data_IF_861791793941
#
_entry.id   IF_861791793941
#
_cell.length_a   1.000
_cell.length_b   1.000
_cell.length_c   1.000
_cell.angle_alpha   90.00
_cell.angle_beta   90.00
_cell.angle_gamma   90.00
#
_symmetry.space_group_name_H-M   'P 1'
#
loop_
_entity.id
_entity.type
_entity.pdbx_description
1 polymer ?
#
# COMPACT_ATOMS: atom_id res chain seq x y z
N UNK A 1 46.94 70.55 36.00
CA UNK A 1 47.32 71.28 34.68
C UNK A 1 48.63 71.50 34.26
N UNK A 2 49.08 71.11 33.05
CA UNK A 2 49.95 71.16 32.04
C UNK A 2 51.45 70.68 32.77
N UNK A 3 52.11 69.57 32.47
CA UNK A 3 53.42 69.28 31.86
C UNK A 3 53.59 67.71 31.50
N UNK A 4 52.76 67.36 30.92
CA UNK A 4 52.87 65.49 30.67
C UNK A 4 52.26 65.61 29.37
N UNK A 5 51.92 66.40 28.27
CA UNK A 5 51.22 66.40 27.35
C UNK A 5 51.96 67.55 25.91
N UNK A 6 53.79 66.72 25.54
CA UNK A 6 53.93 67.65 23.99
C UNK A 6 55.48 66.80 23.59
N UNK A 7 55.36 65.62 23.90
CA UNK A 7 56.84 64.89 23.52
C UNK A 7 56.87 63.68 22.78
N UNK A 8 55.57 63.00 22.90
CA UNK A 8 55.53 61.73 21.74
C UNK A 8 54.26 61.29 21.24
N UNK A 9 53.92 62.83 20.08
CA UNK A 9 53.19 62.18 19.01
C UNK A 9 54.33 62.74 17.70
N UNK A 10 55.49 63.07 17.93
CA UNK A 10 56.66 63.09 16.94
C UNK A 10 57.55 61.91 16.15
N UNK A 11 57.69 61.09 16.94
CA UNK A 11 58.90 59.91 16.61
C UNK A 11 57.75 58.37 16.40
N UNK A 12 56.76 58.34 16.64
CA UNK A 12 56.11 57.27 15.24
C UNK A 12 55.80 57.26 14.09
N UNK A 13 56.37 58.25 13.30
CA UNK A 13 56.34 58.95 11.78
C UNK A 13 57.53 58.63 10.95
N UNK A 14 58.41 57.98 11.42
CA UNK A 14 59.54 58.30 10.78
C UNK A 14 59.95 56.46 10.18
N UNK A 15 60.00 55.27 10.91
CA UNK A 15 59.47 54.21 10.64
C UNK A 15 57.95 53.40 10.15
N UNK A 16 58.15 53.52 9.18
CA UNK A 16 56.89 52.91 8.15
C UNK A 16 56.53 51.45 8.41
N UNK A 17 55.92 51.33 9.71
CA UNK A 17 54.92 50.53 9.93
C UNK A 17 53.29 50.84 9.95
N UNK A 18 53.06 50.31 9.35
CA UNK A 18 51.68 50.10 9.06
C UNK A 18 51.26 49.07 9.87
N UNK A 19 50.34 48.90 11.04
CA UNK A 19 49.91 47.82 11.56
C UNK A 19 49.16 46.96 10.15
N UNK A 20 49.00 46.05 10.31
CA UNK A 20 48.60 44.45 9.43
C UNK A 20 46.59 44.85 10.52
N UNK A 21 45.96 45.26 9.82
CA UNK A 21 44.75 45.23 10.31
C UNK A 21 44.08 43.93 9.96
N UNK A 22 43.83 42.81 10.86
CA UNK A 22 43.61 41.64 10.85
C UNK A 22 41.99 41.18 11.23
N UNK A 23 41.34 42.04 11.15
CA UNK A 23 39.98 42.28 11.34
C UNK A 23 38.34 41.93 10.09
N UNK A 24 39.48 41.65 9.12
CA UNK A 24 38.62 41.50 7.80
C UNK A 24 38.15 39.88 7.09
N UNK A 25 39.63 38.81 7.47
CA UNK A 25 39.61 38.13 7.25
C UNK A 25 38.98 36.15 7.78
N UNK A 26 39.13 36.65 8.74
CA UNK A 26 37.85 35.49 9.89
C UNK A 26 36.57 35.57 10.07
N UNK A 27 36.01 36.29 9.05
CA UNK A 27 34.23 36.42 9.05
C UNK A 27 33.66 35.42 7.93
N UNK A 28 34.26 35.27 7.02
CA UNK A 28 33.80 34.59 5.78
C UNK A 28 34.23 33.13 6.24
N UNK A 29 34.76 32.78 7.01
CA UNK A 29 35.23 31.43 6.95
C UNK A 29 34.46 30.01 8.08
N UNK A 30 34.12 31.19 8.82
CA UNK A 30 32.99 30.67 9.99
C UNK A 30 31.91 30.28 9.59
N UNK A 31 31.01 30.80 8.85
CA UNK A 31 29.55 30.58 8.48
C UNK A 31 29.45 29.55 7.61
N UNK A 32 30.50 29.49 6.56
CA UNK A 32 30.67 28.03 5.30
C UNK A 32 30.84 27.26 6.52
N UNK A 33 31.91 26.91 7.58
CA UNK A 33 32.49 26.00 7.96
C UNK A 33 30.95 25.80 8.93
N UNK A 34 30.09 26.02 9.12
CA UNK A 34 28.60 25.78 10.28
C UNK A 34 27.74 25.25 9.20
N UNK A 35 27.48 26.30 8.04
CA UNK A 35 26.36 24.90 6.61
C UNK A 35 26.91 24.08 6.51
N UNK A 36 28.38 23.76 6.22
CA UNK A 36 28.43 22.91 5.48
C UNK A 36 28.76 21.72 6.41
N UNK A 37 28.86 21.72 7.54
CA UNK A 37 28.80 20.77 8.67
C UNK A 37 27.56 20.50 9.39
N UNK A 38 26.14 21.50 9.55
CA UNK A 38 25.11 20.59 9.64
C UNK A 38 24.30 20.47 8.33
N UNK A 39 24.89 20.51 6.51
CA UNK A 39 24.45 19.44 6.08
C UNK A 39 25.12 18.24 5.91
N UNK A 40 26.34 18.36 6.43
CA UNK A 40 27.15 16.85 6.56
C UNK A 40 26.64 16.15 7.78
N UNK A 41 26.12 16.80 9.09
CA UNK A 41 25.08 16.78 10.10
C UNK A 41 23.78 15.87 9.48
N UNK A 42 23.22 16.71 8.98
CA UNK A 42 22.25 16.26 7.79
C UNK A 42 22.11 15.05 7.12
N UNK A 43 22.78 14.99 6.35
CA UNK A 43 23.34 13.52 5.43
C UNK A 43 23.68 12.48 6.36
N UNK A 44 24.43 12.89 7.23
CA UNK A 44 24.54 11.73 8.28
C UNK A 44 23.75 11.00 9.43
N UNK A 45 22.83 11.49 9.30
CA UNK A 45 21.19 11.36 9.97
C UNK A 45 20.66 10.12 9.11
N UNK A 46 20.62 11.31 7.93
CA UNK A 46 19.50 10.38 6.67
C UNK A 46 20.14 9.40 6.05
N UNK A 47 21.48 9.02 6.00
CA UNK A 47 22.28 7.83 6.04
C UNK A 47 22.28 6.96 6.90
N UNK A 48 22.12 7.65 8.40
CA UNK A 48 21.48 6.24 9.66
C UNK A 48 20.21 5.80 9.66
N UNK A 49 19.16 6.60 9.18
CA UNK A 49 17.87 6.48 9.42
C UNK A 49 17.95 5.35 8.04
N UNK A 50 18.25 5.79 6.84
CA UNK A 50 18.15 4.51 5.77
C UNK A 50 18.71 3.28 6.03
N UNK A 51 19.82 3.03 6.33
CA UNK A 51 20.09 2.31 6.67
C UNK A 51 19.78 1.47 7.93
N UNK A 52 18.94 2.09 8.94
CA UNK A 52 17.91 1.65 10.55
C UNK A 52 16.73 1.20 10.03
N UNK A 53 16.56 1.37 8.89
CA UNK A 53 15.29 1.61 8.73
C UNK A 53 14.68 -0.29 8.43
N UNK A 54 15.76 -0.56 6.98
CA UNK A 54 15.87 -2.06 6.66
C UNK A 54 15.64 -3.11 8.11
N UNK A 55 16.95 -2.45 8.95
CA UNK A 55 17.10 -3.67 10.43
C UNK A 55 15.81 -3.55 11.30
N UNK A 56 15.22 -2.57 11.42
CA UNK A 56 14.12 -1.83 12.44
C UNK A 56 12.77 -2.89 11.76
N UNK A 57 12.45 -3.08 10.05
CA UNK A 57 11.52 -3.86 9.64
C UNK A 57 12.10 -5.24 10.14
N UNK A 58 13.01 -6.00 9.85
CA UNK A 58 13.39 -6.99 9.81
C UNK A 58 13.16 -7.51 11.61
N UNK A 59 13.52 -6.92 12.39
CA UNK A 59 13.34 -6.83 14.17
C UNK A 59 12.03 -6.87 14.55
N UNK A 60 11.44 -6.35 13.77
CA UNK A 60 10.02 -6.19 13.94
C UNK A 60 8.79 -7.12 13.17
N UNK A 61 8.36 -8.31 12.88
CA UNK A 61 7.78 -9.30 11.81
C UNK A 61 6.03 -7.88 12.10
N UNK A 62 5.73 -7.56 13.05
CA UNK A 62 4.72 -6.59 13.50
C UNK A 62 4.37 -5.07 12.78
N UNK A 63 5.09 -5.05 12.38
CA UNK A 63 6.02 -3.68 11.92
C UNK A 63 5.74 -3.76 10.16
N UNK A 64 6.32 -5.01 10.05
CA UNK A 64 6.56 -5.16 8.71
C UNK A 64 4.83 -5.79 7.82
N UNK A 65 4.00 -6.90 8.38
CA UNK A 65 2.78 -6.78 8.20
C UNK A 65 2.33 -5.49 7.91
N UNK A 66 2.55 -4.11 8.89
CA UNK A 66 1.25 -3.18 8.79
C UNK A 66 2.22 -2.56 8.08
N UNK A 67 2.92 -2.21 7.29
CA UNK A 67 3.99 -1.80 6.45
C UNK A 67 3.99 -1.83 5.02
N UNK A 68 3.71 -3.22 5.02
CA UNK A 68 3.48 -4.08 3.67
C UNK A 68 1.88 -3.55 2.90
N UNK A 69 1.16 -3.53 3.86
CA UNK A 69 -0.69 -3.31 4.15
C UNK A 69 -0.84 -2.08 4.16
N UNK A 70 0.22 -1.25 4.14
CA UNK A 70 -0.23 0.28 4.89
C UNK A 70 -1.53 0.07 5.84
N UNK A 71 -1.84 -0.64 6.56
CA UNK A 71 -3.24 -1.23 7.22
C UNK A 71 -3.48 -0.04 8.22
N UNK A 72 -2.70 1.10 8.79
CA UNK A 72 -2.45 2.17 9.97
C UNK A 72 -2.74 3.09 9.04
N UNK A 73 -2.77 3.33 7.32
CA UNK A 73 -3.51 4.76 7.50
C UNK A 73 -4.77 4.38 6.26
N UNK A 74 -5.54 4.33 7.22
CA UNK A 74 -7.09 4.51 6.53
C UNK A 74 -7.00 5.92 5.49
N UNK A 75 -6.86 5.92 4.59
CA UNK A 75 -7.31 6.76 3.66
C UNK A 75 -8.64 6.61 2.52
N UNK A 76 -10.05 7.39 2.75
CA UNK A 76 -9.71 8.47 3.60
C UNK A 76 -9.57 8.11 4.81
N UNK A 77 -9.00 9.67 6.10
CA UNK A 77 -8.66 8.89 7.46
C UNK A 77 -9.95 9.26 8.29
N UNK A 78 -11.48 9.53 8.04
CA UNK A 78 -12.44 9.79 8.64
C UNK A 78 -13.42 8.52 8.20
N UNK A 79 -13.30 7.41 7.41
CA UNK A 79 -14.46 6.24 6.98
C UNK A 79 -13.96 5.39 8.07
N UNK A 80 -15.28 4.84 8.54
CA UNK A 80 -15.39 3.77 9.59
C UNK A 80 -16.12 2.81 8.95
N UNK A 81 -15.09 1.93 8.40
CA UNK A 81 -15.52 0.50 7.32
C UNK A 81 -16.57 -0.47 8.13
N UNK A 82 -16.46 -0.03 9.46
CA UNK A 82 -17.33 -1.28 10.70
C UNK A 82 -18.47 -0.88 10.61
N UNK A 83 -19.09 0.31 10.28
CA UNK A 83 -20.59 0.88 10.02
C UNK A 83 -20.74 1.53 8.63
N UNK A 84 -20.84 0.01 7.49
CA UNK A 84 -20.93 0.40 6.23
C UNK A 84 -22.55 1.19 5.59
N UNK A 85 -23.02 1.37 6.82
CA UNK A 85 -24.54 2.00 6.66
C UNK A 85 -24.31 3.37 6.98
N UNK A 86 -23.70 4.04 7.44
CA UNK A 86 -22.87 5.16 7.64
C UNK A 86 -22.18 5.94 6.32
N UNK A 87 -21.56 5.04 5.04
CA UNK A 87 -21.17 5.34 3.87
C UNK A 87 -22.37 5.04 2.91
N UNK A 88 -23.86 5.12 3.29
CA UNK A 88 -25.39 4.93 2.24
C UNK A 88 -25.20 3.51 1.39
N UNK A 89 -24.59 2.64 1.88
CA UNK A 89 -24.50 1.21 1.99
C UNK A 89 -26.50 0.62 2.54
N UNK A 90 -27.40 0.50 2.26
CA UNK A 90 -28.41 0.21 3.18
C UNK A 90 -28.55 -1.18 2.90
N UNK A 91 -28.54 -1.86 3.85
CA UNK A 91 -28.67 -3.70 3.94
C UNK A 91 -27.20 -3.58 3.75
N UNK A 92 -26.11 -3.15 4.16
CA UNK A 92 -24.77 -3.80 4.41
C UNK A 92 -24.73 -4.10 5.92
N UNK A 93 -24.56 -5.32 6.16
CA UNK A 93 -24.42 -5.29 7.96
C UNK A 93 -22.72 -5.98 7.82
N UNK A 94 -21.98 -5.47 8.28
CA UNK A 94 -20.67 -5.86 8.74
C UNK A 94 -20.42 -7.51 9.55
N UNK A 95 -19.88 -7.88 9.33
CA UNK A 95 -19.96 -9.61 10.23
C UNK A 95 -18.44 -9.79 10.47
N UNK A 96 -17.80 -10.46 11.81
CA UNK A 96 -16.88 -11.21 11.66
C UNK A 96 -17.70 -12.87 11.99
N UNK A 97 -16.39 -13.73 10.95
CA UNK A 97 -15.99 -14.94 10.99
C UNK A 97 -15.02 -15.34 11.46
N UNK A 98 -15.29 -16.50 12.51
CA UNK A 98 -13.79 -17.20 13.81
C UNK A 98 -14.33 -18.54 12.52
N UNK A 99 -13.39 -18.47 11.41
CA UNK A 99 -13.31 -20.65 10.87
C UNK A 99 -12.42 -21.43 11.46
N UNK A 100 -11.66 -20.73 12.38
CA UNK A 100 -9.91 -21.82 13.47
C UNK A 100 -10.00 -20.84 14.02
N UNK A 101 -10.04 -21.35 15.44
CA UNK A 101 -9.71 -20.63 16.77
C UNK A 101 -8.57 -19.92 16.43
N UNK A 102 -8.98 -18.30 16.93
CA UNK A 102 -7.95 -17.26 16.92
C UNK A 102 -7.74 -16.55 15.92
N UNK A 103 -8.20 -17.07 14.93
CA UNK A 103 -8.81 -16.37 13.23
C UNK A 103 -9.95 -15.39 12.90
N UNK A 104 -10.39 -13.95 13.39
CA UNK A 104 -10.78 -13.76 12.97
C UNK A 104 -11.09 -12.95 11.69
N UNK A 105 -12.19 -13.03 10.71
CA UNK A 105 -11.98 -12.19 9.06
C UNK A 105 -13.50 -11.74 9.45
N UNK A 106 -13.38 -10.14 8.83
CA UNK A 106 -14.13 -9.26 8.50
C UNK A 106 -15.17 -9.78 7.23
N UNK A 107 -15.97 -9.70 7.19
CA UNK A 107 -17.49 -9.82 6.00
C UNK A 107 -18.08 -8.78 6.09
N UNK A 108 -18.33 -7.73 4.65
CA UNK A 108 -19.65 -7.44 4.54
C UNK A 108 -20.59 -8.42 3.46
N UNK A 109 -21.96 -8.32 4.67
CA UNK A 109 -22.99 -8.91 3.88
C UNK A 109 -23.93 -8.33 3.22
N UNK A 110 -23.97 -7.97 2.07
CA UNK A 110 -25.31 -7.74 1.21
C UNK A 110 -26.50 -8.13 1.82
N UNK A 111 -27.75 -7.77 1.87
CA UNK A 111 -29.15 -9.02 2.06
C UNK A 111 -29.83 -8.12 0.89
N UNK A 112 -30.18 -9.05 -0.16
CA UNK A 112 -30.55 -8.74 -1.36
C UNK A 112 -32.26 -9.06 -1.21
N UNK A 113 -32.80 -9.84 -0.08
CA UNK A 113 -33.92 -10.08 0.15
C UNK A 113 -34.59 -9.27 1.47
N UNK A 114 -35.69 -8.71 1.01
CA UNK A 114 -37.01 -8.04 2.54
C UNK A 114 -36.52 -8.22 3.48
N UNK A 115 -36.84 -6.18 4.05
CA UNK A 115 -36.21 -6.50 5.31
C UNK A 115 -36.65 -6.57 6.72
N UNK A 116 -37.89 -7.74 6.15
CA UNK A 116 -38.90 -7.76 7.60
C UNK A 116 -38.56 -9.20 8.68
N UNK A 117 -38.04 -9.99 7.72
CA UNK A 117 -38.13 -11.76 8.73
C UNK A 117 -36.48 -11.67 9.25
N UNK A 118 -35.10 -11.65 8.32
CA UNK A 118 -34.29 -12.31 8.63
C UNK A 118 -33.03 -11.30 9.74
N UNK A 119 -33.60 -9.69 10.01
CA UNK A 119 -32.68 -9.15 10.80
C UNK A 119 -33.19 -9.47 12.26
N UNK A 120 -33.94 -10.36 13.01
CA UNK A 120 -33.45 -10.51 14.29
C UNK A 120 -33.07 -11.80 14.33
N UNK A 121 -32.86 -12.88 12.99
CA UNK A 121 -32.28 -14.00 12.98
C UNK A 121 -30.65 -14.00 13.34
N UNK A 122 -30.37 -13.17 12.84
CA UNK A 122 -29.17 -12.54 12.11
C UNK A 122 -28.43 -12.83 12.67
N UNK A 123 -29.03 -11.98 13.70
CA UNK A 123 -28.07 -12.21 15.53
C UNK A 123 -27.34 -13.07 16.20
N UNK A 124 -28.20 -14.42 16.10
CA UNK A 124 -27.34 -15.87 15.94
C UNK A 124 -26.11 -16.14 15.50
N UNK A 125 -25.26 -16.01 15.47
CA UNK A 125 -24.11 -16.57 15.07
C UNK A 125 -24.01 -17.66 14.43
N UNK A 126 -25.04 -18.68 14.93
CA UNK A 126 -25.34 -19.71 14.45
C UNK A 126 -25.91 -19.59 13.39
N UNK A 127 -26.80 -19.32 13.14
CA UNK A 127 -27.95 -19.33 11.60
C UNK A 127 -27.32 -18.81 10.39
N UNK A 128 -26.59 -17.64 10.84
CA UNK A 128 -25.58 -16.83 9.51
C UNK A 128 -24.86 -17.93 9.29
N UNK A 129 -24.00 -18.84 10.05
CA UNK A 129 -23.17 -20.28 9.73
C UNK A 129 -24.03 -20.95 8.72
N UNK A 130 -25.02 -21.26 9.50
CA UNK A 130 -25.76 -22.11 8.33
C UNK A 130 -26.67 -21.36 7.22
N UNK A 131 -26.57 -19.93 7.03
CA UNK A 131 -26.60 -19.49 5.70
C UNK A 131 -25.77 -19.48 4.73
N UNK A 132 -24.01 -19.08 5.53
CA UNK A 132 -22.98 -19.56 5.03
C UNK A 132 -22.90 -21.21 4.84
N UNK A 133 -23.26 -21.65 4.33
CA UNK A 133 -23.21 -23.02 4.24
C UNK A 133 -22.78 -23.67 3.57
N UNK A 134 -20.89 -23.47 3.62
CA UNK A 134 -19.73 -23.83 2.62
C UNK A 134 -19.91 -25.37 1.77
N UNK A 135 -20.78 -25.72 1.84
CA UNK A 135 -21.41 -26.68 1.17
C UNK A 135 -21.16 -27.02 -0.37
N UNK A 136 -21.25 -25.39 -0.98
CA UNK A 136 -21.24 -24.85 -2.25
C UNK A 136 -20.58 -23.91 -2.26
N UNK A 137 -19.53 -24.19 -3.47
CA UNK A 137 -18.82 -23.41 -3.30
C UNK A 137 -19.53 -21.69 -4.08
N UNK A 138 -18.85 -20.57 -3.93
CA UNK A 138 -19.92 -19.32 -4.36
C UNK A 138 -19.92 -19.29 -6.26
N UNK A 139 -20.94 -18.67 -6.96
CA UNK A 139 -21.58 -18.92 -8.00
C UNK A 139 -20.63 -17.85 -8.95
N UNK A 140 -20.01 -17.08 -8.54
CA UNK A 140 -18.67 -16.29 -9.40
C UNK A 140 -17.58 -15.93 -8.66
N UNK A 141 -16.87 -15.40 -8.49
CA UNK A 141 -15.42 -14.79 -8.18
C UNK A 141 -14.96 -13.53 -8.76
N UNK A 142 -15.18 -12.06 -8.60
CA UNK A 142 -15.13 -10.64 -9.08
C UNK A 142 -13.86 -10.26 -8.24
N UNK A 143 -12.52 -10.24 -9.09
CA UNK A 143 -11.26 -9.46 -8.30
C UNK A 143 -11.57 -8.23 -9.45
N UNK A 144 -11.31 -7.24 -8.12
CA UNK A 144 -10.96 -5.73 -8.42
C UNK A 144 -9.19 -5.76 -8.40
N UNK A 145 -8.21 -5.28 -9.24
CA UNK A 145 -6.75 -4.63 -9.48
C UNK A 145 -6.22 -5.98 -8.32
N UNK A 146 -6.23 -7.12 -8.89
CA UNK A 146 -5.61 -8.13 -8.43
C UNK A 146 -4.12 -8.15 -8.37
N UNK A 147 -3.57 -8.99 -7.61
CA UNK A 147 -2.17 -9.05 -7.73
C UNK A 147 -1.75 -10.71 -7.09
N UNK A 148 -0.40 -11.04 -7.99
CA UNK A 148 0.08 -12.79 -8.05
C UNK A 148 0.47 -12.93 -6.96
N UNK A 149 1.43 -12.23 -6.23
CA UNK A 149 1.69 -12.29 -5.11
C UNK A 149 2.56 -10.92 -4.26
N UNK A 150 2.22 -10.78 -3.12
CA UNK A 150 2.90 -9.72 -2.67
C UNK A 150 3.91 -9.45 -2.79
N UNK A 151 4.88 -10.33 -2.77
CA UNK A 151 6.60 -10.56 -3.30
C UNK A 151 6.39 -9.52 -4.37
N UNK A 152 6.09 -9.83 -5.50
CA UNK A 152 5.67 -9.27 -6.89
C UNK A 152 5.35 -7.66 -6.99
N UNK A 153 4.42 -7.59 -5.66
CA UNK A 153 4.04 -6.03 -5.55
C UNK A 153 4.73 -5.25 -4.88
N UNK A 154 5.33 -5.51 -3.79
CA UNK A 154 6.18 -5.20 -2.72
C UNK A 154 7.79 -4.91 -3.68
N UNK A 155 8.10 -5.70 -4.70
CA UNK A 155 9.06 -5.51 -5.34
C UNK A 155 9.37 -4.47 -6.62
N UNK A 156 7.98 -4.37 -7.21
CA UNK A 156 7.38 -2.90 -7.99
C UNK A 156 6.91 -1.90 -7.27
N UNK A 157 6.29 -1.79 -5.61
CA UNK A 157 5.82 -0.89 -5.15
C UNK A 157 6.70 0.58 -5.12
N UNK A 158 6.37 1.64 -5.34
CA UNK A 158 7.40 2.55 -5.07
C UNK A 158 8.40 2.88 -3.79
N UNK A 159 7.57 2.31 -2.50
CA UNK A 159 8.22 2.30 -1.63
C UNK A 159 9.46 1.68 -1.27
N UNK A 160 9.34 0.34 -1.83
CA UNK A 160 10.83 0.01 -1.93
C UNK A 160 11.55 0.34 -3.50
N UNK A 161 11.23 1.39 -4.18
CA UNK A 161 12.12 2.08 -4.91
C UNK A 161 13.40 2.50 -4.14
N UNK A 162 13.20 3.06 -3.16
CA UNK A 162 14.10 3.58 -2.79
C UNK A 162 15.41 2.35 -2.12
N UNK A 163 15.25 1.53 -1.75
CA UNK A 163 15.79 0.36 -1.06
C UNK A 163 16.25 -0.77 -2.25
N UNK A 164 16.14 -0.57 -3.69
CA UNK A 164 16.05 -1.60 -4.45
C UNK A 164 17.66 -1.47 -4.96
N UNK A 165 18.00 -0.43 -4.93
CA UNK A 165 19.64 -0.56 -5.06
C UNK A 165 20.68 -0.89 -4.24
N UNK A 166 20.31 -1.41 -3.24
CA UNK A 166 20.85 -2.35 -2.00
C UNK A 166 21.55 -3.38 -2.64
N UNK A 167 22.51 -3.77 -2.53
CA UNK A 167 22.83 -5.29 -2.61
C UNK A 167 22.28 -6.25 -1.31
N UNK A 168 21.57 -7.42 -1.84
CA UNK A 168 20.70 -8.11 -0.96
C UNK A 168 19.10 -7.53 -0.40
N UNK A 169 19.28 -6.61 -1.19
CA UNK A 169 17.57 -6.15 -1.19
C UNK A 169 16.27 -7.53 -0.98
N UNK A 170 16.36 -8.03 -2.07
CA UNK A 170 15.83 -9.87 -1.71
C UNK A 170 16.00 -10.70 -0.65
N UNK A 171 16.87 -10.54 0.04
CA UNK A 171 16.80 -11.09 1.09
C UNK A 171 16.49 -10.46 2.00
N UNK A 172 17.00 -9.42 2.38
CA UNK A 172 16.09 -8.16 3.36
C UNK A 172 14.87 -8.13 3.63
N UNK A 173 14.25 -7.29 2.37
CA UNK A 173 12.69 -7.02 2.28
C UNK A 173 11.73 -8.17 1.71
N UNK A 174 12.03 -8.73 1.19
CA UNK A 174 11.28 -9.78 0.12
C UNK A 174 11.83 -11.49 0.96
N UNK A 175 12.41 -11.39 1.30
CA UNK A 175 12.35 -13.42 2.50
C UNK A 175 11.95 -12.82 3.39
N UNK A 176 11.49 -11.76 4.16
CA UNK A 176 10.92 -11.60 5.72
C UNK A 176 9.53 -11.61 5.33
N UNK A 177 9.28 -11.08 4.12
CA UNK A 177 7.79 -10.94 3.83
C UNK A 177 7.17 -12.60 3.51
N UNK A 178 8.49 -13.61 3.02
CA UNK A 178 7.90 -14.67 2.79
C UNK A 178 8.36 -15.27 4.13
N UNK A 179 8.99 -15.47 5.08
CA UNK A 179 9.29 -15.79 6.37
C UNK A 179 8.37 -15.79 7.15
N UNK A 180 7.51 -14.28 7.24
CA UNK A 180 6.37 -14.02 8.21
C UNK A 180 5.14 -14.65 7.63
N UNK A 181 5.02 -15.74 6.45
CA UNK A 181 3.98 -16.38 5.97
C UNK A 181 2.85 -15.37 5.65
N UNK A 182 3.51 -14.15 5.18
CA UNK A 182 2.87 -13.15 4.83
C UNK A 182 2.58 -13.23 3.00
N UNK A 183 2.48 -15.24 2.65
CA UNK A 183 2.28 -15.47 1.52
C UNK A 183 0.49 -15.11 1.06
N UNK A 184 0.26 -13.89 0.15
CA UNK A 184 -0.91 -13.91 -0.71
C UNK A 184 -0.24 -14.89 -2.28
N UNK A 185 -0.27 -15.63 -1.81
CA UNK A 185 -0.25 -16.83 -3.24
C UNK A 185 -1.16 -17.09 -4.27
N UNK A 186 -1.98 -16.15 -4.95
CA UNK A 186 -3.24 -16.37 -5.97
C UNK A 186 -2.55 -16.68 -6.53
N UNK A 187 -1.62 -16.53 -6.82
CA UNK A 187 -1.21 -18.11 -8.48
C UNK A 187 -0.85 -19.45 -7.70
N UNK A 188 -0.85 -19.86 -6.70
CA UNK A 188 -1.36 -21.13 -5.72
C UNK A 188 -2.70 -21.13 -5.71
N UNK A 189 -3.13 -20.29 -5.17
CA UNK A 189 -4.53 -20.31 -4.70
C UNK A 189 -5.61 -20.67 -6.30
N UNK A 190 -5.15 -20.12 -7.36
CA UNK A 190 -6.11 -20.18 -8.45
C UNK A 190 -6.31 -21.51 -9.15
N UNK A 191 -5.82 -22.13 -8.74
CA UNK A 191 -5.65 -23.69 -9.28
C UNK A 191 -6.99 -24.59 -8.28
N UNK A 192 -7.25 -23.90 -7.06
CA UNK A 192 -8.42 -24.39 -5.92
C UNK A 192 -9.78 -23.48 -6.54
N UNK A 193 -9.80 -23.12 -7.23
CA UNK A 193 -11.22 -21.96 -7.63
C UNK A 193 -11.87 -23.10 -8.39
N UNK A 194 -12.97 -23.28 -8.18
CA UNK A 194 -14.38 -23.96 -8.52
C UNK A 194 -15.48 -23.41 -9.48
N UNK A 195 -15.27 -21.87 -9.53
CA UNK A 195 -16.31 -21.04 -9.86
C UNK A 195 -15.88 -20.20 -11.14
N UNK A 196 -16.77 -19.53 -11.59
CA UNK A 196 -16.29 -18.60 -12.93
C UNK A 196 -15.78 -17.18 -12.31
N UNK A 197 -14.40 -16.57 -13.08
CA UNK A 197 -13.68 -15.37 -12.55
C UNK A 197 -13.80 -14.43 -13.43
N UNK A 198 -14.10 -13.05 -12.70
CA UNK A 198 -13.97 -12.17 -13.34
C UNK A 198 -12.42 -11.18 -12.84
N UNK A 199 -11.95 -10.70 -13.83
CA UNK A 199 -10.67 -10.13 -13.14
C UNK A 199 -10.75 -8.49 -13.91
N UNK A 200 -11.33 -7.30 -13.41
CA UNK A 200 -11.25 -6.37 -13.32
C UNK A 200 -9.71 -5.46 -13.35
N UNK A 201 -9.03 -4.46 -13.82
CA UNK A 201 -8.17 -3.74 -13.76
C UNK A 201 -7.91 -2.85 -14.34
N UNK A 202 -7.64 -1.26 -14.12
CA UNK A 202 -7.04 -0.24 -14.87
C UNK A 202 -5.85 -0.31 -15.12
N UNK A 203 -5.71 0.29 -16.15
CA UNK A 203 -4.30 0.48 -17.23
C UNK A 203 -3.40 1.77 -16.37
N UNK A 204 -3.73 2.42 -16.08
CA UNK A 204 -3.12 3.39 -15.06
C UNK A 204 -3.36 3.43 -13.59
N UNK A 205 -3.10 2.26 -12.82
CA UNK A 205 -3.44 1.58 -12.29
C UNK A 205 -1.89 2.02 -11.07
N UNK A 206 -1.40 2.92 -10.39
CA UNK A 206 -0.20 3.49 -10.10
C UNK A 206 0.19 2.49 -8.62
N UNK A 207 -0.65 2.33 -7.91
CA UNK A 207 -0.76 1.13 -6.85
C UNK A 207 -0.21 -0.12 -6.95
N UNK A 208 -1.38 -0.93 -7.94
CA UNK A 208 -0.92 -2.16 -8.57
C UNK A 208 -0.84 -2.47 -9.81
N UNK A 209 0.73 -3.06 -10.34
CA UNK A 209 0.81 -2.90 -11.63
C UNK A 209 0.12 -3.77 -12.37
N UNK A 210 -0.54 -3.13 -13.78
CA UNK A 210 -1.59 -3.72 -14.10
C UNK A 210 -1.05 -4.99 -15.25
N UNK A 211 0.03 -5.35 -15.18
CA UNK A 211 0.78 -6.56 -15.77
C UNK A 211 0.73 -7.52 -14.77
N UNK A 212 0.69 -7.56 -13.25
CA UNK A 212 -0.04 -8.41 -12.13
C UNK A 212 -1.16 -9.12 -12.79
N UNK A 213 -2.06 -8.06 -13.20
CA UNK A 213 -3.56 -8.73 -12.51
C UNK A 213 -3.24 -9.53 -14.34
N UNK A 214 -3.03 -9.56 -15.46
CA UNK A 214 -3.20 -9.59 -16.58
C UNK A 214 -2.10 -11.43 -16.60
N UNK A 215 -1.07 -11.14 -15.93
CA UNK A 215 -0.30 -12.38 -15.27
C UNK A 215 -1.22 -13.32 -14.66
N UNK A 216 -2.04 -13.02 -13.83
CA UNK A 216 -2.95 -13.83 -12.93
C UNK A 216 -3.87 -14.47 -13.86
N UNK A 217 -4.70 -13.54 -14.77
CA UNK A 217 -5.43 -13.85 -15.76
C UNK A 217 -5.28 -15.08 -16.66
N UNK A 218 -3.88 -14.97 -16.70
CA UNK A 218 -3.18 -15.80 -17.95
C UNK A 218 -2.81 -17.56 -16.95
N UNK A 219 -2.55 -17.31 -15.63
CA UNK A 219 -2.66 -18.35 -14.89
C UNK A 219 -3.97 -18.83 -14.73
N UNK A 220 -4.93 -18.28 -14.51
CA UNK A 220 -6.33 -18.70 -14.30
C UNK A 220 -6.90 -19.52 -15.73
N UNK A 221 -7.11 -18.42 -16.44
CA UNK A 221 -7.12 -19.64 -17.90
C UNK A 221 -6.54 -20.99 -18.20
N UNK A 222 -5.14 -21.34 -17.77
CA UNK A 222 -4.74 -22.38 -17.98
C UNK A 222 -4.43 -23.02 -16.97
N UNK A 223 -5.63 -22.95 -15.96
CA UNK A 223 -5.51 -24.03 -14.49
C UNK A 223 -6.67 -24.83 -15.30
N UNK A 224 -6.65 -25.99 -14.61
CA UNK A 224 -7.00 -27.22 -14.84
C UNK A 224 -8.30 -27.13 -13.89
N UNK A 225 -8.33 -26.53 -13.01
CA UNK A 225 -9.94 -26.20 -11.84
C UNK A 225 -10.54 -25.45 -12.43
N UNK A 226 -9.90 -24.57 -13.88
CA UNK A 226 -10.83 -23.50 -14.24
C UNK A 226 -11.51 -23.71 -15.64
N UNK A 227 -11.26 -25.09 -15.95
CA UNK A 227 -11.34 -26.01 -16.93
C UNK A 227 -12.92 -25.94 -17.00
N UNK A 228 -13.60 -25.61 -18.60
CA UNK A 228 -14.53 -25.37 -18.50
C UNK A 228 -15.48 -24.08 -18.16
N UNK A 229 -15.00 -23.62 -17.43
CA UNK A 229 -15.64 -22.29 -16.43
C UNK A 229 -15.35 -20.71 -16.99
N UNK A 230 -16.17 -19.75 -16.74
CA UNK A 230 -16.17 -18.69 -17.42
C UNK A 230 -14.83 -17.78 -16.50
N UNK A 231 -13.59 -17.38 -17.42
CA UNK A 231 -12.35 -16.58 -16.75
C UNK A 231 -12.43 -15.80 -18.08
N UNK A 232 -12.35 -14.37 -17.34
CA UNK A 232 -12.73 -12.85 -18.21
C UNK A 232 -11.69 -12.10 -17.38
N UNK A 233 -10.78 -11.16 -18.36
CA UNK A 233 -10.29 -10.21 -17.81
C UNK A 233 -10.70 -8.96 -18.47
N UNK A 234 -10.85 -8.09 -17.81
CA UNK A 234 -11.50 -6.45 -18.01
C UNK A 234 -10.36 -5.55 -17.88
N UNK A 235 -9.73 -4.79 -18.96
CA UNK A 235 -8.74 -4.21 -19.02
C UNK A 235 -9.51 -2.64 -18.99
N UNK A 236 -9.27 -1.74 -18.20
CA UNK A 236 -10.06 -0.04 -18.13
C UNK A 236 -8.76 0.30 -19.56
N UNK A 237 -8.91 1.19 -19.84
CA UNK A 237 -8.22 2.11 -20.42
C UNK A 237 -7.69 3.31 -19.71
N UNK A 238 -6.34 3.79 -19.80
CA UNK A 238 -6.12 4.50 -19.12
C UNK A 238 -6.30 6.29 -19.01
N UNK A 239 -6.79 6.17 -20.30
CA UNK A 239 -7.72 7.17 -20.89
C UNK A 239 -9.05 7.99 -19.84
N UNK A 240 -9.57 7.05 -19.39
CA UNK A 240 -10.92 6.91 -18.33
C UNK A 240 -10.37 6.97 -17.09
N UNK A 241 -9.11 7.47 -16.80
CA UNK A 241 -8.51 7.59 -15.10
C UNK A 241 -9.30 6.63 -14.08
N UNK A 242 -9.35 5.98 -14.13
CA UNK A 242 -10.12 5.04 -13.29
C UNK A 242 -9.16 4.52 -11.82
N UNK A 243 -7.63 4.27 -12.06
CA UNK A 243 -6.79 4.09 -11.56
C UNK A 243 -6.94 2.76 -10.60
N UNK A 244 -6.73 2.73 -9.32
CA UNK A 244 -6.71 1.69 -8.57
C UNK A 244 -8.05 1.15 -8.16
N UNK A 245 -8.86 2.23 -7.34
CA UNK A 245 -10.12 2.21 -6.76
C UNK A 245 -11.02 2.97 -7.86
N UNK A 246 -11.31 3.15 -8.69
CA UNK A 246 -12.82 4.06 -9.29
C UNK A 246 -12.98 3.44 -9.83
N UNK A 247 -12.92 1.84 -10.48
CA UNK A 247 -13.39 0.66 -11.41
C UNK A 247 -15.01 1.42 -11.12
N UNK A 248 -15.80 1.46 -10.13
CA UNK A 248 -16.67 1.05 -9.73
C UNK A 248 -17.28 2.53 -10.79
N UNK A 249 -16.42 3.65 -10.84
CA UNK A 249 -17.27 4.59 -11.71
C UNK A 249 -17.42 4.32 -13.25
N UNK A 250 -17.68 3.38 -13.54
CA UNK A 250 -17.28 2.73 -14.94
C UNK A 250 -19.13 2.90 -15.03
N UNK A 251 -19.64 3.63 -16.43
CA UNK A 251 -20.85 3.52 -17.03
C UNK A 251 -21.06 1.84 -17.83
N UNK A 252 -19.88 1.28 -17.98
CA UNK A 252 -20.59 -0.08 -18.27
C UNK A 252 -20.30 -0.90 -17.68
N UNK A 253 -19.49 -0.81 -16.36
CA UNK A 253 -19.66 -2.18 -15.12
C UNK A 253 -20.87 -2.60 -15.10
N UNK A 254 -21.85 -2.07 -14.84
CA UNK A 254 -23.23 -2.95 -14.68
C UNK A 254 -23.54 -4.08 -15.96
N UNK A 255 -23.40 -3.82 -17.02
CA UNK A 255 -23.61 -4.30 -18.53
C UNK A 255 -21.80 -5.96 -18.37
N UNK A 256 -21.14 -5.23 -17.90
CA UNK A 256 -19.80 -5.93 -17.74
C UNK A 256 -20.62 -7.31 -16.94
N UNK A 257 -20.66 -6.56 -15.71
CA UNK A 257 -21.45 -7.65 -14.49
C UNK A 257 -22.63 -8.32 -14.85
N UNK A 258 -23.47 -7.99 -15.69
CA UNK A 258 -24.59 -8.89 -16.38
C UNK A 258 -24.38 -9.58 -17.27
N UNK A 259 -23.45 -9.42 -17.90
CA UNK A 259 -23.05 -10.40 -18.96
C UNK A 259 -21.73 -11.39 -18.10
N UNK A 260 -21.34 -10.95 -17.62
CA UNK A 260 -20.57 -12.31 -16.76
C UNK A 260 -21.62 -13.06 -16.47
N UNK A 261 -22.19 -12.97 -15.44
CA UNK A 261 -22.99 -13.39 -14.58
C UNK A 261 -24.65 -13.68 -15.10
N UNK A 262 -24.91 -13.13 -15.81
CA UNK A 262 -25.51 -13.78 -16.64
C UNK A 262 -25.41 -15.48 -17.92
N UNK A 263 -24.58 -15.03 -18.46
CA UNK A 263 -23.64 -16.28 -18.62
C UNK A 263 -23.37 -17.43 -17.49
N UNK A 264 -23.21 -16.98 -16.43
CA UNK A 264 -22.32 -18.10 -15.22
C UNK A 264 -24.22 -18.90 -14.82
N UNK A 265 -25.32 -18.64 -15.19
CA UNK A 265 -26.68 -18.92 -15.20
C UNK A 265 -27.04 -19.41 -16.48
N UNK A 266 -26.50 -20.44 -16.81
CA UNK A 266 -27.80 -21.27 -18.17
C UNK A 266 -29.15 -21.74 -17.53
N UNK A 267 -29.87 -20.89 -18.10
CA UNK A 267 -31.76 -20.61 -17.87
C UNK A 267 -31.63 -22.00 -17.74
N UNK A 268 -32.45 -22.56 -16.47
CA UNK A 268 -32.84 -23.65 -15.81
C UNK A 268 -34.52 -23.60 -17.00
N UNK A 269 -34.45 -24.80 -18.28
CA UNK A 269 -35.10 -25.10 -18.73
C UNK A 269 -35.99 -26.33 -17.79
#
# INVERSE_FOLDING_TARGET
ISCALRMSVRFQRALGWTRPDWSADVGCSLLRLGLLGKIKRMMMVLLVVYVSIPFIIKLFPSIQAKLVFLNFVRVPYFIDLKRPLDQGLNHTHNLYLEPEAGLKIGVWYQNHTEPHRTTQNLQNHTELLRTFRFDHPPDALILESPFTNIREEARSHPFSMVYRFLPGFDWFFLDSITANNIRFASDENVDHISCPVLILHAEDDGVVPFHLGKKLYSLASRSSSLGGRKVQFVAFPAALAFRHKFIYRSPELPNILSDFLGAAHPAVA
#
